data_IF_663774977656
#
_entry.id   IF_663774977656
#
_cell.length_a   1.000
_cell.length_b   1.000
_cell.length_c   1.000
_cell.angle_alpha   90.00
_cell.angle_beta   90.00
_cell.angle_gamma   90.00
#
_symmetry.space_group_name_H-M   'P 1'
#
loop_
_entity.id
_entity.type
_entity.pdbx_description
1 polymer ?
#
# COMPACT_ATOMS: atom_id res chain seq x y z
N UNK A 1 -3.77 0.89 -60.09
CA UNK A 1 -2.65 0.71 -59.76
C UNK A 1 -2.60 1.68 -58.05
N UNK A 2 -3.03 2.51 -58.19
CA UNK A 2 -3.40 2.89 -56.73
C UNK A 2 -3.66 2.34 -55.47
N UNK A 3 -4.69 1.47 -55.40
CA UNK A 3 -5.16 0.53 -54.43
C UNK A 3 -4.12 -0.99 -53.92
N UNK A 4 -3.30 -1.25 -54.89
CA UNK A 4 -1.50 -2.41 -54.99
C UNK A 4 -0.74 -1.22 -54.16
N UNK A 5 -0.28 -0.48 -54.56
CA UNK A 5 0.47 0.76 -53.64
C UNK A 5 0.22 0.99 -52.69
N UNK A 6 -1.13 1.04 -51.89
CA UNK A 6 -1.28 1.29 -50.72
C UNK A 6 -1.15 -0.17 -49.42
N UNK A 7 -2.09 -1.25 -50.52
CA UNK A 7 -1.73 -2.67 -49.89
C UNK A 7 -0.69 -2.92 -49.73
N UNK A 8 0.70 -2.70 -50.86
CA UNK A 8 2.45 -3.09 -50.40
C UNK A 8 3.05 -2.30 -49.38
N UNK A 9 2.58 -0.57 -49.15
CA UNK A 9 2.80 0.20 -47.88
C UNK A 9 2.32 -0.32 -47.15
N UNK A 10 1.29 -0.75 -47.08
CA UNK A 10 0.96 -1.32 -45.27
C UNK A 10 1.15 -2.58 -44.73
N UNK A 11 1.53 -3.49 -46.11
CA UNK A 11 2.22 -4.33 -45.07
C UNK A 11 3.73 -4.17 -44.93
N UNK A 12 4.49 -3.36 -45.62
CA UNK A 12 5.67 -2.95 -44.89
C UNK A 12 5.74 -2.06 -43.96
N UNK A 13 4.57 -1.36 -43.27
CA UNK A 13 5.08 -0.71 -42.27
C UNK A 13 4.18 -2.07 -41.09
N UNK A 14 3.38 -2.76 -41.65
CA UNK A 14 3.31 -3.70 -40.31
C UNK A 14 4.39 -4.93 -40.04
N UNK A 15 5.83 -4.75 -41.21
CA UNK A 15 6.72 -5.70 -40.95
C UNK A 15 7.55 -4.98 -40.49
N UNK A 16 7.52 -3.54 -40.46
CA UNK A 16 8.25 -2.86 -39.22
C UNK A 16 7.99 -2.70 -37.55
N UNK A 17 6.44 -3.22 -37.66
CA UNK A 17 6.62 -3.41 -35.90
C UNK A 17 6.82 -4.19 -35.25
N UNK A 18 7.57 -5.61 -36.45
CA UNK A 18 7.65 -6.72 -35.59
C UNK A 18 8.94 -6.97 -35.23
N UNK A 19 9.57 -5.78 -34.74
CA UNK A 19 11.37 -6.08 -34.63
C UNK A 19 11.60 -5.33 -33.04
N UNK A 20 10.44 -5.56 -32.11
CA UNK A 20 11.36 -4.85 -30.60
C UNK A 20 11.79 -6.49 -29.51
N UNK A 21 12.29 -6.62 -30.04
CA UNK A 21 13.04 -8.16 -28.88
C UNK A 21 12.84 -7.33 -27.31
N UNK A 22 11.69 -7.42 -26.77
CA UNK A 22 11.94 -7.10 -25.71
C UNK A 22 12.87 -8.34 -25.04
N UNK A 23 13.59 -8.11 -24.58
CA UNK A 23 14.37 -9.07 -23.66
C UNK A 23 14.43 -8.98 -22.12
N UNK A 24 13.03 -9.30 -21.76
CA UNK A 24 13.23 -9.59 -20.41
C UNK A 24 14.21 -10.11 -19.74
N UNK A 25 14.39 -9.12 -18.44
CA UNK A 25 16.03 -10.01 -17.95
C UNK A 25 15.66 -10.93 -16.76
N UNK A 26 15.95 -12.01 -16.67
CA UNK A 26 15.54 -12.97 -15.84
C UNK A 26 16.57 -12.12 -14.48
N UNK A 27 15.50 -11.67 -13.70
CA UNK A 27 16.22 -11.26 -11.90
C UNK A 27 15.78 -12.26 -11.65
N UNK A 28 15.32 -13.05 -11.34
CA UNK A 28 15.30 -14.44 -10.62
C UNK A 28 14.12 -13.84 -9.67
N UNK A 29 13.75 -15.14 -8.52
CA UNK A 29 12.63 -14.67 -7.61
C UNK A 29 13.09 -13.21 -6.72
N UNK A 30 12.82 -12.24 -6.35
CA UNK A 30 13.16 -11.56 -5.57
C UNK A 30 12.06 -11.31 -4.77
N UNK A 31 12.06 -10.64 -3.08
CA UNK A 31 11.08 -10.49 -2.38
C UNK A 31 10.54 -9.32 -2.83
N UNK A 32 9.36 -8.95 -2.91
CA UNK A 32 8.42 -8.11 -3.51
C UNK A 32 8.81 -6.33 -2.27
N UNK A 33 9.28 -6.76 -1.41
CA UNK A 33 9.94 -5.81 -0.03
C UNK A 33 10.87 -5.68 -0.08
N UNK A 34 11.73 -4.61 0.07
CA UNK A 34 13.11 -5.51 0.22
C UNK A 34 13.91 -4.78 1.76
N UNK A 35 12.83 -4.29 2.84
CA UNK A 35 13.00 -4.25 4.09
C UNK A 35 11.74 -4.75 5.07
N UNK A 36 10.43 -5.01 4.49
CA UNK A 36 9.15 -5.61 5.12
C UNK A 36 8.98 -6.48 4.93
N UNK A 37 9.17 -7.38 5.76
CA UNK A 37 8.50 -9.01 5.76
C UNK A 37 6.96 -8.95 5.26
N UNK A 38 6.47 -9.01 6.79
CA UNK A 38 4.91 -8.62 7.13
C UNK A 38 4.41 -7.55 7.55
N UNK A 39 3.42 -7.24 7.53
CA UNK A 39 2.14 -6.41 8.60
C UNK A 39 0.74 -7.19 9.26
N UNK A 40 0.30 -6.52 10.70
CA UNK A 40 -0.54 -7.64 11.12
C UNK A 40 -1.07 -6.14 11.50
N UNK A 41 -2.46 -5.98 11.14
CA UNK A 41 -3.53 -4.86 11.49
C UNK A 41 -4.60 -5.34 12.02
N UNK A 42 -5.35 -4.88 12.34
CA UNK A 42 -6.87 -4.93 13.29
C UNK A 42 -7.63 -3.81 13.29
N UNK A 43 -8.62 -3.69 13.12
CA UNK A 43 -9.72 -2.46 13.37
C UNK A 43 -11.01 -3.05 13.94
N UNK A 44 -11.58 -2.68 14.96
CA UNK A 44 -12.89 -2.95 15.68
C UNK A 44 -13.70 -1.55 16.31
N UNK A 45 -14.86 -1.56 16.43
CA UNK A 45 -15.37 -0.61 17.11
C UNK A 45 -15.94 -1.18 18.32
N UNK A 46 -15.78 -1.57 19.65
CA UNK A 46 -16.58 -2.10 20.72
C UNK A 46 -18.31 -1.57 20.79
N UNK A 47 -18.77 -2.30 21.49
CA UNK A 47 -20.34 -1.80 22.04
C UNK A 47 -20.62 -0.30 22.80
N UNK A 48 -19.16 0.49 22.91
CA UNK A 48 -18.93 1.72 24.02
C UNK A 48 -18.87 2.51 22.88
N UNK A 49 -18.62 2.53 21.80
CA UNK A 49 -18.13 3.69 21.09
C UNK A 49 -16.78 3.57 21.11
N UNK A 50 -15.48 2.58 21.50
CA UNK A 50 -14.24 2.63 21.26
C UNK A 50 -13.86 1.81 19.44
N UNK A 51 -13.23 2.67 18.98
CA UNK A 51 -12.15 2.38 17.71
C UNK A 51 -10.84 2.07 18.92
N UNK A 52 -10.89 0.55 18.64
CA UNK A 52 -9.65 -0.43 18.68
C UNK A 52 -8.56 -0.67 17.34
N UNK A 53 -7.60 0.01 17.40
CA UNK A 53 -7.05 -0.09 15.82
C UNK A 53 -5.47 -0.76 16.10
N UNK A 54 -4.93 -1.71 15.68
CA UNK A 54 -3.64 -2.18 16.05
C UNK A 54 -2.75 -2.07 14.67
N UNK A 55 -1.58 -1.56 14.63
CA UNK A 55 -0.64 -1.43 13.74
C UNK A 55 0.50 -2.26 14.17
N UNK A 56 1.10 -3.31 13.58
CA UNK A 56 1.99 -4.32 13.70
C UNK A 56 2.74 -4.57 12.02
N UNK A 57 4.31 -4.31 12.62
CA UNK A 57 5.07 -4.64 11.33
C UNK A 57 6.49 -5.21 11.58
N UNK A 58 6.67 -6.38 11.04
CA UNK A 58 8.31 -6.95 11.18
C UNK A 58 9.19 -6.91 9.79
N UNK A 59 10.15 -6.58 9.85
CA UNK A 59 11.48 -6.50 8.68
C UNK A 59 11.73 -7.08 8.69
N UNK A 60 12.98 -7.35 7.65
CA UNK A 60 13.62 -8.35 7.33
C UNK A 60 15.14 -7.73 8.48
N UNK A 61 15.37 -8.91 9.81
CA UNK A 61 16.49 -8.91 10.98
C UNK A 61 17.64 -8.33 9.87
N UNK A 62 18.14 -7.06 10.57
CA UNK A 62 19.86 -6.91 10.27
C UNK A 62 19.54 -5.78 8.68
N UNK A 63 18.45 -6.04 8.38
CA UNK A 63 18.08 -4.85 7.03
C UNK A 63 17.28 -3.86 7.34
N UNK A 64 16.41 -4.31 7.73
CA UNK A 64 15.58 -2.96 8.60
C UNK A 64 16.50 -1.47 8.87
N UNK A 65 15.81 -0.84 9.23
CA UNK A 65 16.75 0.14 10.40
C UNK A 65 15.49 1.41 11.23
N UNK A 66 14.18 1.21 10.43
CA UNK A 66 13.54 1.83 10.74
C UNK A 66 11.64 1.79 10.37
N UNK A 67 10.99 2.44 10.41
CA UNK A 67 9.42 2.33 10.40
C UNK A 67 9.07 3.82 10.38
N UNK A 68 7.94 4.17 10.07
CA UNK A 68 7.41 5.52 9.78
C UNK A 68 5.99 5.18 9.55
N UNK A 69 4.88 4.80 10.76
CA UNK A 69 3.65 4.35 10.46
C UNK A 69 2.62 5.95 10.84
N UNK A 70 1.68 5.72 9.35
CA UNK A 70 0.76 6.90 9.60
C UNK A 70 -0.84 5.73 10.23
N UNK A 71 -1.58 6.34 10.92
CA UNK A 71 -2.82 5.93 10.97
C UNK A 71 -3.71 6.87 10.62
N UNK A 72 -4.77 7.04 9.87
CA UNK A 72 -5.76 7.96 10.13
C UNK A 72 -7.04 7.29 9.83
N UNK A 73 -7.43 7.62 10.79
CA UNK A 73 -9.15 7.18 11.10
C UNK A 73 -10.07 7.83 10.68
N UNK A 74 -11.04 8.03 9.94
CA UNK A 74 -11.87 8.69 9.48
C UNK A 74 -13.23 7.92 9.54
N UNK A 75 -14.30 8.93 9.60
CA UNK A 75 -15.91 8.71 9.66
C UNK A 75 -16.50 9.18 7.97
N UNK A 76 -17.11 7.95 7.58
CA UNK A 76 -18.21 8.42 6.48
C UNK A 76 -19.30 9.64 6.49
N UNK A 77 -18.60 10.38 5.36
CA UNK A 77 -19.72 11.66 5.52
C UNK A 77 -20.09 11.89 4.39
N UNK A 78 -21.85 12.24 3.85
CA UNK A 78 -22.23 11.70 2.92
C UNK A 78 -22.20 10.29 2.21
N UNK A 79 -22.57 10.01 0.98
CA UNK A 79 -22.71 8.47 0.29
C UNK A 79 -21.35 7.91 0.36
N UNK A 80 -20.37 8.76 -0.06
CA UNK A 80 -19.07 7.93 -0.71
C UNK A 80 -18.36 8.83 -0.38
N UNK A 81 -17.98 9.53 0.74
CA UNK A 81 -17.02 10.45 1.55
C UNK A 81 -16.35 9.93 2.97
N UNK A 82 -15.42 10.15 3.08
CA UNK A 82 -14.61 9.65 4.53
C UNK A 82 -14.23 11.30 4.54
N UNK A 83 -14.11 11.56 6.31
CA UNK A 83 -13.86 13.15 6.41
C UNK A 83 -13.15 12.38 7.74
N UNK A 84 -11.41 12.87 7.97
CA UNK A 84 -10.49 12.90 8.58
C UNK A 84 -11.38 13.02 10.08
N UNK A 85 -10.98 11.69 11.22
CA UNK A 85 -11.84 11.76 12.78
C UNK A 85 -10.18 12.36 13.64
N UNK A 86 -9.19 11.57 13.22
CA UNK A 86 -8.00 11.10 14.00
C UNK A 86 -7.32 10.98 13.19
N UNK A 87 -5.77 11.75 13.73
CA UNK A 87 -4.54 10.84 12.71
C UNK A 87 -3.28 10.37 14.04
N UNK A 88 -2.53 9.14 14.00
CA UNK A 88 -1.32 9.56 14.51
C UNK A 88 -0.37 8.94 13.30
N UNK A 89 1.00 9.68 13.85
CA UNK A 89 2.19 9.21 13.01
C UNK A 89 2.93 8.47 14.49
N UNK A 90 3.42 7.41 13.75
CA UNK A 90 4.41 7.03 14.69
C UNK A 90 6.14 6.69 14.27
N UNK A 91 6.91 7.03 14.71
CA UNK A 91 8.52 6.24 14.30
C UNK A 91 8.87 5.36 15.43
N UNK A 92 9.64 4.49 14.60
CA UNK A 92 10.07 3.60 15.46
C UNK A 92 11.60 3.26 14.36
N UNK A 93 12.71 3.25 15.14
CA UNK A 93 14.54 2.84 15.02
C UNK A 93 14.46 0.97 14.84
N UNK A 94 13.08 0.22 15.28
CA UNK A 94 13.51 -1.05 15.50
C UNK A 94 12.99 -1.81 14.09
N UNK A 95 13.15 -2.94 13.86
CA UNK A 95 13.06 -3.81 13.00
C UNK A 95 11.63 -4.61 12.81
N UNK A 96 10.79 -4.30 13.95
CA UNK A 96 9.46 -4.68 14.48
C UNK A 96 9.00 -3.38 15.36
N UNK A 97 7.96 -3.68 15.46
CA UNK A 97 6.88 -3.01 16.34
C UNK A 97 5.59 -3.45 16.46
N UNK A 98 4.72 -3.39 17.19
CA UNK A 98 2.95 -3.33 17.37
C UNK A 98 2.61 -2.32 18.60
N UNK A 99 1.65 -1.28 17.58
CA UNK A 99 1.35 0.17 18.02
C UNK A 99 -0.46 -0.43 18.05
N UNK A 100 -0.81 0.12 19.46
CA UNK A 100 -2.09 0.11 19.76
C UNK A 100 -2.52 1.82 19.85
N UNK A 101 -4.00 2.11 19.25
CA UNK A 101 -4.47 3.51 18.96
C UNK A 101 -5.95 3.19 19.49
N UNK A 102 -6.61 4.16 20.68
CA UNK A 102 -7.90 3.83 20.94
C UNK A 102 -8.10 4.97 20.27
N UNK A 103 -9.86 5.44 20.24
CA UNK A 103 -10.84 6.52 20.04
C UNK A 103 -12.34 6.20 20.06
N UNK A 104 -12.38 7.92 21.05
CA UNK A 104 -14.26 7.64 21.45
C UNK A 104 -14.43 8.27 19.80
N UNK A 105 -15.52 7.22 19.71
CA UNK A 105 -16.42 7.50 18.08
C UNK A 105 -17.95 7.80 18.45
N UNK A 106 -18.79 8.13 17.67
CA UNK A 106 -20.25 8.21 17.61
C UNK A 106 -20.75 7.29 16.34
N UNK A 107 -22.14 6.56 16.59
CA UNK A 107 -22.44 6.23 15.99
C UNK A 107 -22.18 6.57 14.39
N UNK A 108 -22.11 5.59 13.83
CA UNK A 108 -21.75 5.29 11.87
C UNK A 108 -20.67 4.63 11.43
N UNK A 109 -20.43 4.50 10.20
CA UNK A 109 -19.34 4.13 9.48
C UNK A 109 -17.72 4.39 9.55
N UNK A 110 -17.12 4.12 9.96
CA UNK A 110 -15.37 4.34 10.04
C UNK A 110 -14.67 3.38 9.29
N UNK A 111 -13.14 4.34 8.77
CA UNK A 111 -12.55 3.60 7.91
C UNK A 111 -11.10 3.65 8.66
N UNK A 112 -10.13 2.45 8.95
CA UNK A 112 -9.00 3.73 9.35
C UNK A 112 -7.67 3.01 8.06
N UNK A 113 -7.11 3.58 7.35
CA UNK A 113 -6.47 3.80 6.77
C UNK A 113 -4.74 3.82 7.31
N UNK A 114 -3.86 3.10 7.73
CA UNK A 114 -2.90 2.60 7.66
C UNK A 114 -1.47 2.40 6.59
N UNK A 115 -0.50 3.51 6.86
CA UNK A 115 0.39 3.85 5.91
C UNK A 115 1.69 3.38 6.46
N UNK A 116 2.46 2.23 5.98
CA UNK A 116 3.73 1.83 6.69
C UNK A 116 4.84 2.20 6.01
N UNK A 117 5.73 2.93 6.05
CA UNK A 117 6.49 3.13 5.34
C UNK A 117 8.11 2.73 6.41
N UNK A 118 8.50 1.48 5.41
CA UNK A 118 9.47 0.56 6.21
C UNK A 118 10.82 1.02 5.62
N UNK A 119 11.93 1.66 6.12
CA UNK A 119 13.31 1.82 5.74
C UNK A 119 14.05 1.05 6.27
N UNK A 120 15.39 0.83 5.49
CA UNK A 120 16.71 -0.17 5.43
C UNK A 120 17.39 0.17 4.76
N UNK A 121 18.69 -1.10 4.80
CA UNK A 121 19.75 -1.29 3.36
C UNK A 121 19.65 -1.79 2.46
N UNK A 122 18.19 -2.81 2.81
CA UNK A 122 17.74 -3.66 1.38
C UNK A 122 17.44 -2.71 0.03
N UNK A 123 17.37 -1.67 0.05
CA UNK A 123 17.03 -0.98 -1.03
C UNK A 123 16.26 0.46 -1.14
N UNK A 124 15.27 0.61 -1.35
CA UNK A 124 14.68 2.02 -1.42
C UNK A 124 13.67 1.27 -0.62
N UNK A 125 13.24 3.10 0.46
CA UNK A 125 11.91 2.14 1.61
C UNK A 125 10.54 1.56 0.97
N UNK A 126 10.42 0.53 1.41
CA UNK A 126 9.04 -0.17 1.06
C UNK A 126 7.59 0.84 1.80
N UNK A 127 6.52 0.98 0.65
CA UNK A 127 5.23 1.59 1.26
C UNK A 127 4.63 0.27 1.11
N UNK A 128 3.52 0.44 2.34
CA UNK A 128 2.26 -0.64 2.31
C UNK A 128 1.38 0.24 3.08
N UNK A 129 0.10 0.50 2.05
CA UNK A 129 -1.00 0.62 2.81
C UNK A 129 -1.77 -0.69 2.99
N UNK A 130 -2.94 -0.12 4.22
CA UNK A 130 -4.20 -1.01 4.73
C UNK A 130 -5.37 -0.70 5.04
N UNK A 131 -6.19 -0.38 4.38
CA UNK A 131 -7.71 0.35 4.96
C UNK A 131 -8.13 -1.16 5.58
N UNK A 132 -9.12 -0.71 6.73
CA UNK A 132 -9.91 -1.29 7.26
C UNK A 132 -11.33 -0.70 7.47
N UNK A 133 -12.25 -1.43 7.81
CA UNK A 133 -13.66 -0.59 8.22
C UNK A 133 -14.75 -1.44 9.33
N UNK A 134 -15.04 -0.61 9.95
CA UNK A 134 -16.11 -1.21 10.92
C UNK A 134 -17.01 -0.33 11.06
N UNK A 135 -18.05 -0.51 12.07
CA UNK A 135 -19.09 0.77 12.16
C UNK A 135 -19.67 0.70 13.64
N UNK A 136 -19.94 1.55 14.27
CA UNK A 136 -20.63 1.98 15.38
C UNK A 136 -22.24 2.09 15.31
#
# INVERSE_FOLDING_TARGET
MKRIISFTLCLVILCMLGAFTVSAADDGIMPRYNNLNYTQTSFNIDSNGTANIMAGYTGYSGITTGAKITILLEKKSFIFFWKDVEEWVITSNEYYGTFVKTYAVSEGDYRVTITFEISGSGGATDVKEVELEDSY
#
